data_IF_360504567775
#
_entry.id   IF_360504567775
#
_cell.length_a   1.000
_cell.length_b   1.000
_cell.length_c   1.000
_cell.angle_alpha   90.00
_cell.angle_beta   90.00
_cell.angle_gamma   90.00
#
_symmetry.space_group_name_H-M   'P 1'
#
loop_
_entity.id
_entity.type
_entity.pdbx_description
1 polymer ?
#
# COMPACT_ATOMS: atom_id res chain seq x y z
N UNK A 1 18.32 15.51 -27.34
CA UNK A 1 17.53 15.59 -28.31
C UNK A 1 16.56 14.25 -28.14
N UNK A 2 15.18 14.56 -27.82
CA UNK A 2 14.25 13.89 -28.12
C UNK A 2 13.72 12.88 -29.15
N UNK A 3 13.75 11.64 -28.62
CA UNK A 3 13.29 10.46 -29.09
C UNK A 3 11.88 10.53 -29.80
N UNK A 4 11.82 10.79 -30.82
CA UNK A 4 10.45 10.75 -31.43
C UNK A 4 10.74 9.51 -32.69
N UNK A 5 9.61 8.40 -32.53
CA UNK A 5 9.27 7.10 -33.16
C UNK A 5 8.97 7.51 -34.15
N UNK A 6 9.42 8.08 -35.64
CA UNK A 6 8.88 7.70 -36.92
C UNK A 6 7.89 6.63 -37.46
N UNK A 7 6.65 6.50 -37.25
CA UNK A 7 5.48 6.24 -37.73
C UNK A 7 4.64 5.83 -36.49
N UNK A 8 4.16 6.05 -35.64
CA UNK A 8 2.60 5.91 -34.79
C UNK A 8 2.00 7.04 -34.35
N UNK A 9 0.54 6.84 -34.71
CA UNK A 9 -0.72 7.57 -35.01
C UNK A 9 -0.83 7.34 -33.65
N UNK A 10 -0.83 7.07 -32.93
CA UNK A 10 -1.59 6.96 -31.04
C UNK A 10 -0.43 8.01 -30.50
N UNK A 11 -1.16 9.18 -30.54
CA UNK A 11 -0.40 9.65 -29.18
C UNK A 11 -0.73 9.83 -27.79
N UNK A 12 -1.02 8.70 -27.68
CA UNK A 12 -1.61 8.21 -26.09
C UNK A 12 -0.58 7.58 -25.90
N UNK A 13 0.17 6.64 -26.98
CA UNK A 13 0.95 5.80 -26.54
C UNK A 13 2.52 6.19 -26.38
N UNK A 14 2.68 7.65 -26.86
CA UNK A 14 3.84 8.08 -26.80
C UNK A 14 4.00 9.06 -25.78
N UNK A 15 3.04 9.39 -25.05
CA UNK A 15 2.42 10.24 -23.87
C UNK A 15 3.00 9.53 -22.81
N UNK A 16 2.25 8.10 -22.40
CA UNK A 16 2.85 6.88 -21.55
C UNK A 16 4.22 6.43 -21.58
N UNK A 17 4.97 6.50 -22.80
CA UNK A 17 6.41 6.30 -22.68
C UNK A 17 7.37 7.41 -21.66
N UNK A 18 6.55 8.54 -21.72
CA UNK A 18 7.32 9.87 -21.48
C UNK A 18 6.90 9.92 -20.14
N UNK A 19 5.77 9.60 -19.71
CA UNK A 19 5.61 9.97 -18.27
C UNK A 19 6.46 9.38 -17.23
N UNK A 20 6.80 10.37 -16.11
CA UNK A 20 7.48 9.91 -15.22
C UNK A 20 6.99 9.41 -13.60
N UNK A 21 6.79 8.36 -13.02
CA UNK A 21 5.97 7.61 -12.39
C UNK A 21 7.66 7.71 -10.97
N UNK A 22 7.06 8.62 -9.63
CA UNK A 22 8.09 8.30 -8.48
C UNK A 22 7.50 7.56 -8.15
N UNK A 23 8.21 6.79 -7.37
CA UNK A 23 7.90 5.86 -6.11
C UNK A 23 8.24 5.75 -5.02
N UNK A 24 7.75 6.43 -3.59
CA UNK A 24 8.11 6.24 -2.28
C UNK A 24 8.34 5.13 -1.82
N UNK A 25 9.04 4.74 -1.03
CA UNK A 25 9.14 2.90 -0.22
C UNK A 25 9.49 1.75 -1.22
N UNK A 26 9.97 2.07 -2.53
CA UNK A 26 9.69 1.60 -3.24
C UNK A 26 10.64 -0.01 -3.23
N UNK A 27 11.51 -0.19 -2.31
CA UNK A 27 12.01 -1.20 -1.21
C UNK A 27 11.04 -2.30 -0.18
N UNK A 28 10.01 -1.45 -0.45
CA UNK A 28 8.72 -2.13 0.56
C UNK A 28 8.12 -3.17 -0.14
N UNK A 29 6.80 -3.66 0.69
CA UNK A 29 6.38 -4.75 0.42
C UNK A 29 5.15 -4.83 -1.04
N UNK A 30 4.52 -3.57 -1.22
CA UNK A 30 3.52 -3.12 -1.99
C UNK A 30 4.39 -2.15 -3.31
N UNK A 31 5.53 -1.04 -2.60
CA UNK A 31 6.11 -0.72 -4.10
C UNK A 31 7.18 -2.05 -4.86
N UNK A 32 7.15 -3.01 -4.37
CA UNK A 32 7.77 -4.00 -5.71
C UNK A 32 6.95 -4.19 -6.39
N UNK A 33 5.77 -4.07 -6.34
CA UNK A 33 4.52 -4.94 -7.44
C UNK A 33 4.08 -3.50 -7.89
N UNK A 34 4.06 -2.40 -7.26
CA UNK A 34 3.78 -1.37 -8.45
C UNK A 34 4.93 -0.90 -9.06
N UNK A 35 6.32 -1.05 -8.73
CA UNK A 35 7.22 -0.91 -9.92
C UNK A 35 7.34 -2.43 -10.90
N UNK A 36 7.00 -3.36 -10.81
CA UNK A 36 6.73 -4.13 -11.32
C UNK A 36 5.95 -3.99 -12.75
N UNK A 37 4.57 -3.58 -11.78
CA UNK A 37 3.66 -3.59 -12.92
C UNK A 37 2.98 -2.45 -13.73
N UNK A 38 3.86 -1.01 -13.21
CA UNK A 38 4.52 -0.09 -14.29
C UNK A 38 5.73 -0.44 -14.92
N UNK A 39 6.53 -1.14 -15.10
CA UNK A 39 7.56 -1.45 -15.92
C UNK A 39 7.16 -2.23 -16.72
N UNK A 40 6.34 -2.90 -16.72
CA UNK A 40 5.41 -4.22 -17.15
C UNK A 40 4.44 -3.36 -18.65
N UNK A 41 4.46 -2.26 -18.11
CA UNK A 41 3.07 -0.91 -19.20
C UNK A 41 3.98 -0.34 -19.65
N UNK A 42 5.61 0.23 -19.57
CA UNK A 42 6.63 0.56 -19.94
C UNK A 42 6.33 1.91 -19.61
N UNK A 43 5.89 2.35 -18.39
CA UNK A 43 5.89 3.55 -17.71
C UNK A 43 7.69 3.68 -17.49
N UNK A 44 8.17 5.23 -17.76
CA UNK A 44 9.20 5.46 -16.49
C UNK A 44 9.55 5.32 -14.80
N UNK A 45 9.63 4.63 -14.23
CA UNK A 45 9.47 3.98 -13.34
C UNK A 45 11.14 4.73 -12.30
N UNK A 46 10.76 5.72 -11.64
CA UNK A 46 11.83 6.05 -10.37
C UNK A 46 11.28 5.71 -9.05
N UNK A 47 12.21 4.58 -8.99
CA UNK A 47 12.28 4.17 -7.24
C UNK A 47 13.05 4.88 -6.38
N UNK A 48 12.37 5.02 -5.71
CA UNK A 48 12.89 5.50 -4.22
C UNK A 48 12.82 4.93 -2.86
N UNK A 49 14.08 5.35 -2.15
CA UNK A 49 13.68 4.65 -0.52
C UNK A 49 15.06 4.92 0.25
N UNK A 50 15.21 4.80 1.15
CA UNK A 50 16.70 4.66 1.87
C UNK A 50 17.65 3.81 1.66
N UNK A 51 19.33 3.68 1.29
CA UNK A 51 19.74 2.66 1.13
C UNK A 51 19.86 2.50 -0.24
N UNK A 52 20.76 0.80 -0.19
CA UNK A 52 20.41 0.47 -2.02
C UNK A 52 19.32 -0.01 -2.19
N UNK A 53 19.40 0.31 -3.85
CA UNK A 53 18.37 -0.79 -4.51
C UNK A 53 18.19 -2.59 -4.33
N UNK A 54 16.69 -2.86 -3.58
CA UNK A 54 16.85 -4.51 -3.58
C UNK A 54 16.07 -4.56 -4.58
N UNK A 55 15.80 -3.87 -5.56
CA UNK A 55 14.41 -4.65 -6.43
C UNK A 55 14.95 -4.74 -7.30
N UNK A 56 15.14 -5.98 -8.51
CA UNK A 56 15.79 -6.53 -9.16
C UNK A 56 15.20 -6.31 -10.63
N UNK A 57 15.05 -5.38 -10.75
CA UNK A 57 14.61 -3.97 -11.88
C UNK A 57 16.09 -3.22 -13.08
N UNK A 58 16.65 -3.38 -11.97
CA UNK A 58 17.92 -2.60 -12.36
C UNK A 58 18.44 -2.70 -13.87
N UNK A 59 18.12 -3.66 -14.26
CA UNK A 59 18.63 -3.66 -15.71
C UNK A 59 17.73 -3.43 -17.20
N UNK A 60 16.17 -3.24 -16.76
CA UNK A 60 14.91 -2.53 -17.35
C UNK A 60 15.68 -1.04 -17.76
N UNK A 61 15.56 -0.33 -18.49
CA UNK A 61 15.44 0.90 -19.29
C UNK A 61 14.79 1.78 -18.35
N UNK A 62 13.59 1.39 -18.31
CA UNK A 62 12.39 2.03 -18.23
C UNK A 62 12.67 2.45 -16.31
N UNK A 63 13.67 1.72 -15.88
CA UNK A 63 14.18 1.76 -14.08
C UNK A 63 14.97 2.84 -14.00
N UNK A 64 15.07 3.20 -13.00
CA UNK A 64 15.85 4.02 -12.36
C UNK A 64 15.54 3.84 -10.54
N UNK A 65 16.70 3.96 -9.79
CA UNK A 65 16.98 3.88 -8.64
C UNK A 65 17.26 5.20 -8.01
N UNK A 66 16.87 5.93 -7.36
CA UNK A 66 17.61 7.39 -6.80
C UNK A 66 17.30 6.93 -4.77
N UNK A 67 18.45 6.84 -4.21
CA UNK A 67 18.39 7.52 -2.94
C UNK A 67 17.81 8.09 -2.33
N UNK A 68 16.68 8.24 -1.68
CA UNK A 68 16.26 9.03 -0.63
C UNK A 68 15.33 9.25 0.03
N UNK A 69 15.43 10.10 1.04
CA UNK A 69 15.20 10.43 2.59
C UNK A 69 13.57 10.88 2.33
N UNK A 70 12.55 10.66 2.20
CA UNK A 70 11.19 11.43 2.14
C UNK A 70 11.21 12.30 3.42
N UNK A 71 12.56 11.90 4.43
CA UNK A 71 12.03 12.47 6.13
C UNK A 71 12.77 14.06 5.92
N UNK A 72 13.76 13.93 5.42
CA UNK A 72 14.70 14.86 4.68
C UNK A 72 13.97 15.93 3.41
N UNK A 73 13.88 16.90 3.55
CA UNK A 73 13.47 18.08 2.29
C UNK A 73 14.38 18.29 1.57
N UNK A 74 15.82 18.22 2.26
CA UNK A 74 16.79 18.77 0.96
C UNK A 74 16.98 17.62 0.18
N UNK A 75 16.91 16.16 0.61
CA UNK A 75 17.05 14.97 -0.20
C UNK A 75 15.96 14.86 -1.13
N UNK A 76 14.40 15.41 -0.85
CA UNK A 76 13.05 15.34 -1.50
C UNK A 76 13.34 16.29 -2.61
N UNK A 77 13.85 17.95 -2.13
CA UNK A 77 14.26 19.05 -3.35
C UNK A 77 15.07 18.15 -4.28
N UNK A 78 15.88 17.69 -4.21
CA UNK A 78 17.32 17.56 -5.25
C UNK A 78 16.73 16.19 -6.04
N UNK A 79 16.23 15.72 -5.58
CA UNK A 79 15.36 14.49 -6.37
C UNK A 79 14.52 15.28 -7.40
N UNK A 80 13.39 15.85 -7.02
CA UNK A 80 12.13 16.44 -7.57
C UNK A 80 12.82 17.16 -8.52
N UNK A 81 13.65 18.35 -8.51
CA UNK A 81 14.74 19.20 -9.15
C UNK A 81 15.31 18.45 -10.38
N UNK A 82 16.13 17.18 -10.26
CA UNK A 82 16.88 16.18 -11.75
C UNK A 82 15.73 15.45 -12.06
N UNK A 83 14.27 15.07 -11.09
CA UNK A 83 13.48 13.69 -12.31
C UNK A 83 11.98 14.97 -12.86
N UNK A 84 11.69 15.44 -11.75
CA UNK A 84 10.25 16.21 -12.28
C UNK A 84 9.50 15.28 -12.31
N UNK A 85 8.85 14.85 -11.56
CA UNK A 85 7.70 13.69 -11.75
C UNK A 85 6.12 14.08 -12.35
N UNK A 86 5.94 13.58 -12.91
CA UNK A 86 4.83 13.63 -13.62
C UNK A 86 3.88 13.03 -12.37
N UNK A 87 4.35 11.80 -11.86
CA UNK A 87 2.99 11.27 -11.11
C UNK A 87 4.00 10.99 -9.66
N UNK A 88 3.60 11.15 -8.42
CA UNK A 88 3.98 11.05 -7.37
C UNK A 88 3.31 9.49 -6.46
N UNK A 89 4.04 8.14 -6.28
CA UNK A 89 2.72 7.25 -5.46
C UNK A 89 3.67 7.25 -4.52
N UNK A 90 3.09 7.94 -3.09
CA UNK A 90 3.88 7.59 -2.02
C UNK A 90 2.90 6.75 -1.20
N UNK A 91 4.10 5.52 -0.99
CA UNK A 91 3.81 3.78 -0.50
C UNK A 91 4.72 4.04 0.81
N UNK A 92 5.68 4.87 0.83
CA UNK A 92 6.66 5.09 2.40
C UNK A 92 5.81 5.76 3.41
N UNK A 93 5.91 4.72 4.35
CA UNK A 93 5.34 5.02 5.96
C UNK A 93 6.24 3.90 7.10
N UNK A 94 5.88 4.67 8.16
CA UNK A 94 5.82 4.01 9.69
C UNK A 94 4.61 3.49 9.72
N UNK A 95 4.53 1.52 9.07
CA UNK A 95 3.63 1.17 9.27
C UNK A 95 2.81 0.21 10.71
N UNK A 96 3.70 0.19 11.06
CA UNK A 96 3.04 -0.99 12.71
C UNK A 96 2.55 -0.03 13.12
N UNK A 97 1.64 -0.64 13.65
CA UNK A 97 0.61 0.26 14.92
C UNK A 97 1.32 0.93 16.06
N UNK A 98 2.21 -0.53 16.85
CA UNK A 98 2.90 -0.84 17.87
C UNK A 98 3.58 0.26 17.89
N UNK A 99 5.08 -0.18 17.18
CA UNK A 99 5.58 0.80 16.74
C UNK A 99 5.61 2.82 16.51
N UNK A 100 4.62 2.94 16.17
CA UNK A 100 3.69 4.20 16.10
C UNK A 100 3.85 5.01 17.18
N UNK A 101 2.94 3.74 18.38
CA UNK A 101 2.41 4.19 19.50
C UNK A 101 3.74 4.39 20.17
N UNK A 102 4.49 3.33 20.15
CA UNK A 102 5.88 3.27 21.17
C UNK A 102 6.36 4.60 20.76
N UNK A 103 6.54 5.39 19.55
CA UNK A 103 7.49 6.46 18.97
C UNK A 103 6.36 7.43 18.17
N UNK A 104 5.90 8.12 18.91
CA UNK A 104 4.77 8.68 18.22
C UNK A 104 5.54 10.29 17.78
N UNK A 105 6.63 10.86 18.12
CA UNK A 105 7.23 11.48 17.46
C UNK A 105 7.98 11.26 15.71
N UNK A 106 8.37 10.07 15.75
CA UNK A 106 8.84 9.66 14.28
C UNK A 106 7.90 9.09 13.73
N UNK A 107 6.55 8.33 14.63
CA UNK A 107 5.68 8.21 13.87
C UNK A 107 5.00 9.35 12.49
N UNK A 108 4.88 10.73 13.32
CA UNK A 108 4.55 11.96 12.74
C UNK A 108 5.47 12.38 11.77
N UNK A 109 6.79 12.60 12.14
CA UNK A 109 7.45 12.74 11.31
C UNK A 109 7.78 12.06 9.81
N UNK A 110 7.64 10.96 10.01
CA UNK A 110 8.10 10.12 8.90
C UNK A 110 6.47 9.74 7.76
N UNK A 111 4.94 9.96 8.75
CA UNK A 111 4.20 9.48 7.91
C UNK A 111 3.31 10.92 7.95
N UNK A 112 3.01 12.32 8.28
CA UNK A 112 2.79 13.64 8.36
C UNK A 112 3.72 14.31 7.79
N UNK A 113 4.98 14.90 8.40
CA UNK A 113 5.59 15.70 7.95
C UNK A 113 6.33 15.23 6.56
N UNK A 114 6.94 14.10 6.21
CA UNK A 114 7.30 13.81 4.80
C UNK A 114 6.40 13.34 3.86
N UNK A 115 4.88 13.32 4.11
CA UNK A 115 4.40 13.43 3.10
C UNK A 115 3.60 15.10 2.67
N UNK A 116 3.69 16.34 3.78
CA UNK A 116 3.55 17.13 3.43
C UNK A 116 4.77 17.77 2.45
N UNK A 117 5.63 17.51 2.98
CA UNK A 117 7.16 18.09 2.12
C UNK A 117 7.03 16.93 0.97
N UNK A 118 6.72 16.18 0.34
CA UNK A 118 6.47 15.48 -0.86
C UNK A 118 5.55 16.33 -1.46
N UNK A 119 4.52 16.73 -0.62
CA UNK A 119 3.25 17.85 -1.47
C UNK A 119 3.81 18.87 -2.11
N UNK A 120 4.85 19.19 -0.95
CA UNK A 120 5.44 20.87 -1.21
C UNK A 120 5.82 20.73 -2.35
N UNK A 121 7.11 19.71 -2.45
CA UNK A 121 7.72 20.00 -3.90
C UNK A 121 6.82 19.15 -5.10
N UNK A 122 5.64 18.34 -5.36
CA UNK A 122 4.98 18.29 -5.99
C UNK A 122 3.94 19.61 -6.72
N UNK A 123 4.10 20.27 -5.63
CA UNK A 123 3.04 21.41 -6.37
C UNK A 123 3.47 22.37 -7.25
N UNK A 124 4.88 22.61 -7.64
CA UNK A 124 5.32 23.55 -8.33
C UNK A 124 5.64 22.70 -9.64
N UNK A 125 5.34 21.09 -9.60
CA UNK A 125 5.43 20.13 -10.74
C UNK A 125 3.65 19.98 -11.12
N UNK A 126 2.84 20.35 -9.98
CA UNK A 126 1.31 20.10 -10.42
C UNK A 126 1.81 18.86 -10.79
N UNK A 127 1.95 17.63 -10.06
CA UNK A 127 2.25 16.39 -10.25
C UNK A 127 0.76 15.41 -9.78
N UNK A 128 0.51 14.57 -10.37
CA UNK A 128 -0.51 13.75 -9.98
C UNK A 128 -0.20 13.29 -8.85
N UNK A 129 -0.59 13.24 -7.50
CA UNK A 129 -0.57 12.73 -6.25
C UNK A 129 -1.09 11.54 -5.72
N UNK A 130 0.07 10.44 -5.65
CA UNK A 130 -0.99 9.54 -5.05
C UNK A 130 -0.80 8.72 -3.98
N UNK A 131 -1.77 8.91 -2.90
CA UNK A 131 -1.17 8.48 -1.03
C UNK A 131 -1.87 7.20 -0.87
N UNK A 132 -0.88 6.21 -0.30
CA UNK A 132 -1.23 5.02 0.11
C UNK A 132 -1.91 5.04 1.60
N UNK A 133 -2.83 4.97 1.93
CA UNK A 133 -3.72 5.08 3.43
C UNK A 133 -3.94 4.08 3.84
N UNK A 134 -5.01 3.97 4.95
CA UNK A 134 -5.31 2.06 5.56
C UNK A 134 -6.76 2.58 5.94
N UNK A 135 -7.38 1.21 6.60
CA UNK A 135 -8.44 0.75 7.20
C UNK A 135 -8.20 1.15 8.46
N UNK A 136 -6.93 1.55 9.20
CA UNK A 136 -7.18 1.99 10.73
C UNK A 136 -7.15 3.67 11.06
N UNK A 137 -7.56 4.76 9.69
CA UNK A 137 -8.31 5.79 9.54
C UNK A 137 -9.71 5.87 10.67
N UNK A 138 -9.96 4.20 10.41
CA UNK A 138 -11.99 4.03 10.81
C UNK A 138 -11.55 3.60 12.84
N UNK A 139 -12.41 3.63 13.15
CA UNK A 139 -12.95 3.05 14.65
C UNK A 139 -12.98 1.52 14.63
N UNK A 140 -13.36 1.18 13.74
CA UNK A 140 -13.95 -1.02 13.57
C UNK A 140 -15.15 -0.83 14.28
N UNK A 141 -16.09 0.34 14.78
CA UNK A 141 -17.15 -0.36 15.34
C UNK A 141 -18.27 -0.63 14.37
N UNK A 142 -18.57 -0.11 13.29
CA UNK A 142 -19.81 -0.92 12.13
C UNK A 142 -18.80 -2.39 11.14
N UNK A 143 -17.70 -1.55 10.59
CA UNK A 143 -17.21 -2.17 9.21
C UNK A 143 -18.04 -1.79 8.41
N UNK A 144 -17.44 -2.70 7.38
CA UNK A 144 -17.75 -2.14 5.93
C UNK A 144 -17.82 -1.00 5.34
N UNK A 145 -17.29 -0.20 5.67
CA UNK A 145 -17.10 1.37 5.35
C UNK A 145 -16.98 1.81 3.79
N UNK A 146 -17.60 3.02 3.22
CA UNK A 146 -17.16 3.50 2.07
C UNK A 146 -16.42 4.35 2.46
N UNK A 147 -16.11 5.71 1.28
CA UNK A 147 -14.90 6.06 0.71
C UNK A 147 -15.69 7.56 1.45
N UNK A 148 -17.10 7.63 2.07
CA UNK A 148 -17.13 8.83 2.29
C UNK A 148 -17.71 8.23 3.40
N UNK A 149 -17.26 7.74 4.58
CA UNK A 149 -17.89 7.08 6.08
C UNK A 149 -17.07 8.32 6.68
N UNK A 150 -16.88 9.20 7.75
CA UNK A 150 -16.12 9.58 8.39
C UNK A 150 -15.31 8.89 9.63
N UNK A 151 -13.70 9.01 9.22
CA UNK A 151 -13.01 8.88 9.87
C UNK A 151 -12.87 9.13 11.50
N UNK A 152 -12.19 8.05 12.15
CA UNK A 152 -12.67 8.18 13.59
C UNK A 152 -11.20 6.85 14.24
N UNK A 153 -9.75 7.41 13.80
CA UNK A 153 -8.76 6.23 14.36
C UNK A 153 -8.55 6.00 15.39
N UNK A 154 -8.19 5.01 16.03
CA UNK A 154 -8.37 4.86 17.70
C UNK A 154 -6.85 4.14 17.98
N UNK A 155 -5.77 4.41 17.18
CA UNK A 155 -4.73 4.53 17.62
C UNK A 155 -3.63 5.75 16.78
N UNK A 156 -2.65 5.56 17.25
CA UNK A 156 -1.69 6.87 16.50
C UNK A 156 -1.47 6.79 15.39
N UNK A 157 -1.25 5.25 14.70
CA UNK A 157 -1.09 5.27 13.45
C UNK A 157 -1.98 5.68 12.52
N UNK A 158 -3.17 5.29 12.92
CA UNK A 158 -4.12 5.57 11.77
C UNK A 158 -4.73 7.15 11.95
N UNK A 159 -4.20 7.71 13.27
CA UNK A 159 -4.11 9.38 13.67
C UNK A 159 -3.37 9.91 12.47
N UNK A 160 -2.21 9.26 12.25
CA UNK A 160 -0.90 9.76 11.52
C UNK A 160 -1.42 9.71 9.99
N UNK A 161 -2.10 8.63 9.44
CA UNK A 161 -2.53 8.25 8.15
C UNK A 161 -3.77 9.23 7.94
N UNK A 162 -4.46 10.09 8.62
CA UNK A 162 -5.80 10.65 8.38
C UNK A 162 -4.89 12.21 8.31
N UNK A 163 -4.15 12.54 9.37
CA UNK A 163 -3.74 13.65 9.60
C UNK A 163 -2.77 13.80 7.61
N UNK A 164 -1.70 12.43 7.65
CA UNK A 164 -1.93 13.04 5.97
C UNK A 164 -2.49 13.14 5.04
N UNK A 165 -3.95 12.01 5.10
CA UNK A 165 -4.97 12.72 4.04
C UNK A 165 -5.30 13.77 3.79
N UNK A 166 -5.65 14.63 5.26
CA UNK A 166 -6.20 15.58 5.53
C UNK A 166 -5.34 16.94 4.76
N UNK A 167 -3.88 16.57 4.89
CA UNK A 167 -2.96 17.32 4.22
C UNK A 167 -2.61 17.41 2.45
N UNK A 168 -2.98 15.75 2.27
CA UNK A 168 -3.55 15.54 0.79
C UNK A 168 -4.35 16.45 0.01
N UNK A 169 -5.83 16.71 0.45
CA UNK A 169 -6.93 17.02 0.64
C UNK A 169 -6.82 18.68 0.26
N UNK A 170 -5.81 19.28 0.71
CA UNK A 170 -5.38 20.82 0.73
C UNK A 170 -4.58 20.52 -0.39
N UNK A 171 -3.96 19.85 -1.44
CA UNK A 171 -3.34 19.57 -2.29
C UNK A 171 -4.11 20.05 -3.58
N UNK A 172 -3.47 21.46 -4.11
CA UNK A 172 -4.64 22.24 -5.22
C UNK A 172 -4.38 21.70 -6.82
N UNK A 173 -3.82 20.21 -7.09
CA UNK A 173 -3.61 19.78 -7.84
C UNK A 173 -4.37 18.70 -7.51
N UNK A 174 -3.98 17.43 -9.03
CA UNK A 174 -4.87 16.23 -9.31
C UNK A 174 -4.20 15.31 -7.87
N UNK A 175 -5.13 14.50 -6.89
CA UNK A 175 -4.87 13.36 -5.95
C UNK A 175 -5.73 12.41 -6.04
N UNK A 176 -5.07 11.11 -5.58
CA UNK A 176 -6.35 10.20 -5.17
C UNK A 176 -5.28 9.62 -3.86
N UNK A 177 -6.30 8.94 -2.73
CA UNK A 177 -5.84 8.59 -1.88
C UNK A 177 -6.36 6.88 -1.54
N UNK A 178 -5.56 6.29 -1.45
CA UNK A 178 -6.01 4.56 -1.47
C UNK A 178 -5.86 4.05 -0.29
N UNK A 179 -7.08 3.93 0.41
CA UNK A 179 -7.24 3.35 1.68
C UNK A 179 -7.01 1.84 1.05
N UNK A 180 -6.38 1.09 2.12
CA UNK A 180 -6.31 -0.69 1.65
C UNK A 180 -6.60 -1.20 3.07
N UNK A 181 -6.68 -2.77 3.16
CA UNK A 181 -7.01 -3.53 4.46
C UNK A 181 -6.19 -4.68 4.26
N UNK A 182 -4.96 -4.34 5.21
CA UNK A 182 -4.05 -6.00 5.91
C UNK A 182 -4.07 -6.56 4.38
N UNK A 183 -2.76 -6.29 4.06
CA UNK A 183 -2.14 -6.77 2.29
C UNK A 183 -1.31 -7.76 2.84
N UNK A 184 -1.82 -8.73 1.75
CA UNK A 184 -1.00 -10.33 1.84
C UNK A 184 -0.55 -10.45 0.22
N UNK A 185 0.58 -11.34 0.46
CA UNK A 185 0.80 -12.22 -1.04
C UNK A 185 2.34 -12.86 -0.77
N UNK A 186 2.30 -12.74 -1.87
CA UNK A 186 4.39 -13.25 -2.00
C UNK A 186 5.43 -11.69 -1.76
N UNK A 187 6.04 -12.58 -0.93
CA UNK A 187 6.98 -11.14 -0.36
C UNK A 187 8.23 -11.08 -0.90
N UNK A 188 8.91 -10.38 -1.63
CA UNK A 188 10.24 -10.30 -2.17
C UNK A 188 10.82 -9.25 -1.21
N UNK A 189 10.71 -7.90 -0.30
CA UNK A 189 10.61 -7.14 0.53
C UNK A 189 11.72 -7.91 1.96
N UNK A 190 11.57 -9.05 2.29
CA UNK A 190 11.95 -9.66 3.28
C UNK A 190 10.49 -9.18 4.50
N UNK A 191 10.03 -8.81 4.99
CA UNK A 191 8.85 -8.46 5.23
C UNK A 191 7.84 -9.59 5.66
N UNK A 192 6.95 -9.78 6.55
CA UNK A 192 6.61 -10.49 6.94
C UNK A 192 5.15 -10.33 7.06
N UNK A 193 4.36 -11.16 6.48
CA UNK A 193 3.01 -11.13 6.55
C UNK A 193 2.38 -12.22 7.44
N UNK A 194 0.74 -12.05 7.66
CA UNK A 194 0.23 -13.21 8.15
C UNK A 194 0.22 -14.90 7.47
N UNK A 195 0.40 -15.05 6.38
CA UNK A 195 0.86 -15.94 5.71
C UNK A 195 2.03 -16.83 5.98
N UNK A 196 2.99 -16.00 5.74
CA UNK A 196 4.51 -16.00 6.33
C UNK A 196 4.62 -16.72 7.84
N UNK A 197 4.09 -16.01 8.44
CA UNK A 197 3.52 -16.10 9.92
C UNK A 197 3.38 -17.82 11.07
N UNK A 198 2.42 -17.39 10.06
CA UNK A 198 1.45 -18.83 9.99
C UNK A 198 2.07 -20.16 9.43
N UNK A 199 2.49 -20.12 8.17
CA UNK A 199 3.49 -21.15 7.79
C UNK A 199 4.64 -21.66 8.48
N UNK A 200 5.61 -20.82 8.92
CA UNK A 200 6.31 -21.11 10.09
C UNK A 200 5.98 -21.57 11.32
N UNK A 201 5.28 -21.20 11.76
CA UNK A 201 4.19 -21.96 13.21
C UNK A 201 4.25 -23.04 12.31
N UNK A 202 3.66 -23.22 11.64
CA UNK A 202 2.99 -24.65 11.66
C UNK A 202 4.26 -25.97 11.74
N UNK A 203 4.64 -25.32 10.30
CA UNK A 203 5.75 -26.12 10.22
C UNK A 203 6.98 -26.68 11.57
N UNK A 204 6.64 -25.69 11.74
CA UNK A 204 7.49 -26.06 13.27
C UNK A 204 6.69 -26.71 14.58
N UNK A 205 5.36 -26.87 14.49
CA UNK A 205 4.53 -27.24 15.36
C UNK A 205 4.45 -26.41 16.61
N UNK A 206 4.63 -24.98 16.48
CA UNK A 206 4.41 -23.88 17.18
C UNK A 206 3.68 -23.50 17.45
N UNK A 207 2.78 -23.07 18.80
CA UNK A 207 1.44 -22.71 19.30
C UNK A 207 1.47 -21.06 18.70
N UNK A 208 0.68 -20.52 18.20
CA UNK A 208 0.24 -18.91 17.63
C UNK A 208 -1.30 -19.08 17.85
N UNK A 209 -1.62 -17.86 18.72
CA UNK A 209 -2.64 -16.74 18.81
C UNK A 209 -3.24 -16.34 17.56
N UNK A 210 -3.76 -16.37 17.27
CA UNK A 210 -4.54 -15.76 16.15
C UNK A 210 -6.13 -14.69 16.43
N UNK A 211 -6.36 -13.84 15.97
CA UNK A 211 -7.27 -12.82 16.54
C UNK A 211 -8.47 -13.45 15.44
N UNK A 212 -9.65 -13.71 16.30
CA UNK A 212 -11.41 -13.76 15.86
C UNK A 212 -12.25 -13.20 15.60
N UNK A 213 -12.13 -11.79 16.81
CA UNK A 213 -12.77 -10.88 16.75
C UNK A 213 -12.43 -9.50 15.85
N UNK A 214 -11.62 -9.90 15.44
CA UNK A 214 -11.29 -8.87 14.11
C UNK A 214 -11.44 -9.28 12.76
N UNK A 215 -11.95 -8.03 12.50
CA UNK A 215 -13.06 -8.57 10.91
C UNK A 215 -12.30 -7.75 9.69
N UNK A 216 -11.96 -8.29 8.72
CA UNK A 216 -10.68 -7.55 7.82
C UNK A 216 -11.28 -8.12 6.51
N UNK A 217 -11.16 -7.31 5.34
CA UNK A 217 -11.05 -7.58 4.00
C UNK A 217 -9.43 -7.95 3.11
N UNK A 218 -9.00 -8.48 3.56
CA UNK A 218 -7.47 -8.65 3.11
C UNK A 218 -7.51 -8.73 1.52
N UNK A 219 -5.95 -7.85 1.45
CA UNK A 219 -6.25 -7.45 -0.17
C UNK A 219 -4.64 -8.17 -0.56
N UNK A 220 -5.04 -8.63 -1.49
CA UNK A 220 -3.91 -9.50 -2.24
C UNK A 220 -3.16 -8.31 -3.03
N UNK A 221 -1.79 -8.62 -3.20
CA UNK A 221 -0.54 -7.10 -2.97
C UNK A 221 -0.97 -7.00 -4.75
N UNK A 222 -1.16 -7.97 -5.32
CA UNK A 222 -1.21 -7.55 -7.01
C UNK A 222 -1.66 -6.97 -7.56
N UNK A 223 -3.34 -7.02 -6.63
CA UNK A 223 -4.39 -6.54 -6.86
C UNK A 223 -4.44 -5.01 -6.49
N UNK A 224 -4.25 -4.59 -5.44
CA UNK A 224 -3.83 -3.33 -4.65
C UNK A 224 -3.11 -2.74 -5.70
N UNK A 225 -1.61 -3.19 -6.58
CA UNK A 225 -1.18 -2.63 -7.52
C UNK A 225 -1.49 -2.33 -8.60
N UNK A 226 -2.16 -3.32 -9.53
CA UNK A 226 -3.51 -2.87 -10.55
C UNK A 226 -4.11 -2.28 -9.97
N UNK A 227 -4.69 -1.93 -9.02
CA UNK A 227 -5.69 -1.09 -8.49
C UNK A 227 -4.91 0.87 -8.58
N UNK A 228 -3.67 0.74 -7.89
CA UNK A 228 -2.97 2.02 -8.13
C UNK A 228 -2.73 2.44 -9.04
N UNK A 229 -2.06 1.55 -10.06
CA UNK A 229 -1.94 2.12 -11.67
C UNK A 229 -3.36 2.22 -12.62
N UNK A 230 -4.63 1.59 -12.31
CA UNK A 230 -5.58 1.98 -12.76
C UNK A 230 -6.22 3.38 -12.64
N UNK A 231 -5.94 4.07 -11.47
CA UNK A 231 -6.05 5.46 -10.70
C UNK A 231 -4.94 6.02 -11.81
N UNK A 232 -3.71 5.76 -11.93
CA UNK A 232 -2.70 6.59 -12.49
C UNK A 232 -3.30 6.87 -14.29
N UNK A 233 -3.67 5.52 -14.56
CA UNK A 233 -3.75 5.34 -16.37
C UNK A 233 -5.09 6.27 -15.99
N UNK A 234 -5.91 6.13 -15.21
CA UNK A 234 -7.70 7.02 -15.52
C UNK A 234 -6.94 8.66 -15.39
N UNK A 235 -6.41 8.98 -14.28
CA UNK A 235 -6.57 9.73 -13.82
C UNK A 235 -7.25 10.36 -12.70
N UNK A 236 -7.60 8.79 -12.21
CA UNK A 236 -8.78 9.19 -11.29
C UNK A 236 -8.58 9.65 -9.71
N UNK A 237 -9.22 10.96 -9.36
CA UNK A 237 -9.51 11.88 -8.11
C UNK A 237 -10.29 10.91 -6.81
N UNK A 238 -10.17 11.69 -6.16
CA UNK A 238 -10.46 11.35 -4.79
C UNK A 238 -10.10 10.49 -3.98
N UNK A 239 -10.70 9.78 -2.97
CA UNK A 239 -10.65 8.59 -1.72
C UNK A 239 -10.96 7.37 -3.03
N UNK A 240 -10.19 6.35 -2.96
CA UNK A 240 -10.54 5.08 -3.40
C UNK A 240 -10.57 4.27 -1.94
N UNK A 241 -11.64 3.06 -1.63
CA UNK A 241 -11.00 1.82 -1.02
C UNK A 241 -10.88 0.63 -2.40
N UNK A 242 -9.31 0.48 -2.31
CA UNK A 242 -8.78 -0.95 -2.75
C UNK A 242 -8.40 -1.74 -1.65
N UNK A 243 -9.43 -2.62 -1.82
CA UNK A 243 -9.03 -4.26 -1.07
C UNK A 243 -9.85 -5.13 -1.30
N UNK A 244 -9.80 -6.73 -0.81
CA UNK A 244 -9.92 -7.95 -1.30
C UNK A 244 -11.67 -8.26 -1.11
N UNK A 245 -12.09 -9.05 -1.66
CA UNK A 245 -13.97 -9.08 -1.67
C UNK A 245 -14.14 -9.81 -0.64
N UNK A 246 -13.45 -10.97 -0.20
CA UNK A 246 -13.41 -11.83 0.91
C UNK A 246 -13.74 -11.02 2.23
N UNK A 247 -14.91 -11.37 3.26
CA UNK A 247 -14.87 -10.83 4.98
C UNK A 247 -14.12 -12.06 5.79
N UNK A 248 -12.79 -11.81 6.25
CA UNK A 248 -12.16 -12.65 6.90
C UNK A 248 -11.03 -12.11 8.57
N UNK A 249 -11.75 -13.11 9.30
CA UNK A 249 -10.90 -12.52 10.47
C UNK A 249 -9.52 -13.41 10.50
N UNK A 250 -8.74 -12.78 11.21
CA UNK A 250 -6.69 -13.23 11.52
C UNK A 250 -7.08 -15.08 11.24
N UNK A 251 -7.88 -15.37 12.24
CA UNK A 251 -8.44 -16.66 12.72
C UNK A 251 -8.57 -17.49 11.30
N UNK A 252 -9.35 -17.14 10.77
CA UNK A 252 -10.16 -17.45 9.05
C UNK A 252 -8.81 -17.71 8.38
N UNK A 253 -7.96 -16.39 8.21
CA UNK A 253 -6.58 -16.71 7.26
C UNK A 253 -6.14 -17.63 7.62
N UNK A 254 -5.77 -17.72 9.30
CA UNK A 254 -4.39 -18.43 9.26
C UNK A 254 -5.28 -20.23 9.24
N UNK A 255 -6.39 -20.57 9.41
CA UNK A 255 -6.67 -21.57 8.85
C UNK A 255 -6.91 -22.00 7.73
N UNK A 256 -7.64 -21.16 7.03
CA UNK A 256 -7.14 -21.73 5.21
C UNK A 256 -6.24 -21.43 4.92
N UNK A 257 -4.70 -21.26 5.76
CA UNK A 257 -3.39 -21.43 5.63
C UNK A 257 -2.92 -22.64 5.54
N UNK A 258 -3.79 -23.13 6.80
CA UNK A 258 -3.08 -24.79 6.84
C UNK A 258 -4.18 -25.71 6.46
N UNK A 259 -5.38 -25.56 5.96
CA UNK A 259 -5.61 -26.49 5.40
C UNK A 259 -5.36 -26.53 4.21
N UNK A 260 -4.91 -25.40 3.51
CA UNK A 260 -4.05 -25.12 2.23
C UNK A 260 -2.63 -26.27 1.97
N UNK A 261 -1.43 -25.85 3.23
CA UNK A 261 -0.76 -26.58 2.88
C UNK A 261 -0.64 -27.50 3.50
N UNK A 262 -1.71 -28.23 3.88
CA UNK A 262 -2.13 -29.78 4.99
C UNK A 262 -1.31 -29.95 6.15
N UNK A 263 -1.31 -28.74 6.68
CA UNK A 263 -0.26 -28.78 8.00
C UNK A 263 -1.96 -29.05 9.26
N UNK A 264 -1.07 -29.80 10.27
CA UNK A 264 -1.46 -29.34 11.16
C UNK A 264 -2.36 -27.93 12.17
N UNK A 265 -3.33 -27.68 11.80
CA UNK A 265 -4.10 -26.43 12.74
C UNK A 265 -4.59 -26.23 14.35
N UNK A 266 -4.39 -27.79 14.49
CA UNK A 266 -4.53 -27.68 16.29
C UNK A 266 -3.58 -26.67 16.86
N UNK A 267 -2.57 -26.21 16.54
CA UNK A 267 -1.56 -25.34 17.05
C UNK A 267 -2.15 -24.01 17.37
N UNK A 268 -2.85 -23.46 15.91
CA UNK A 268 -3.82 -22.39 16.09
C UNK A 268 -4.96 -22.23 17.17
N UNK A 269 -4.38 -21.31 18.20
CA UNK A 269 -5.57 -20.85 19.10
C UNK A 269 -6.03 -19.41 19.23
N UNK A 270 -7.24 -19.70 19.19
CA UNK A 270 -8.31 -18.25 19.37
C UNK A 270 -7.74 -17.21 20.31
N UNK A 271 -8.19 -16.12 19.85
CA UNK A 271 -7.64 -15.27 20.69
C UNK A 271 -8.46 -14.00 20.75
N UNK A 272 -9.01 -12.80 21.28
CA UNK A 272 -10.15 -11.86 20.99
C UNK A 272 -9.33 -10.73 21.86
N UNK A 273 -9.53 -9.51 21.32
CA UNK A 273 -8.97 -8.34 21.72
C UNK A 273 -8.97 -8.10 23.12
N UNK A 274 -10.18 -8.48 23.66
CA UNK A 274 -10.20 -8.48 25.22
C UNK A 274 -9.27 -9.26 26.51
N UNK A 275 -8.58 -10.36 25.43
CA UNK A 275 -7.76 -11.10 26.11
C UNK A 275 -6.36 -11.38 25.93
N UNK A 276 -6.14 -10.66 24.92
CA UNK A 276 -4.77 -10.31 24.53
C UNK A 276 -4.34 -8.97 24.64
N UNK A 277 -3.35 -8.13 25.16
CA UNK A 277 -2.83 -6.62 25.68
C UNK A 277 -2.34 -6.34 24.09
N UNK A 278 -2.38 -5.48 23.39
CA UNK A 278 -1.31 -4.75 22.63
C UNK A 278 -1.22 -3.49 22.43
N UNK A 279 -0.09 -3.19 22.49
CA UNK A 279 0.67 -1.56 22.63
C UNK A 279 -0.29 -0.31 22.15
N UNK A 280 -0.95 -0.29 20.50
CA UNK A 280 -1.46 0.23 20.38
C UNK A 280 -3.03 -0.58 19.77
N UNK A 281 -4.53 0.25 20.33
CA UNK A 281 -5.55 -0.30 19.98
C UNK A 281 -5.35 -0.82 18.84
N UNK A 282 -6.45 -1.81 18.29
CA UNK A 282 -6.96 -1.90 17.11
C UNK A 282 -8.11 -2.04 16.44
N UNK A 283 -8.53 -1.59 15.64
CA UNK A 283 -10.00 -1.58 15.31
C UNK A 283 -10.73 -2.54 14.91
N UNK A 284 -11.75 -3.01 15.55
CA UNK A 284 -12.36 -4.58 15.19
C UNK A 284 -13.19 -4.86 14.05
N UNK A 285 -13.09 -4.26 13.27
CA UNK A 285 -14.23 -4.42 12.12
C UNK A 285 -13.71 -3.37 11.13
N UNK A 286 -13.11 -3.18 10.39
CA UNK A 286 -12.24 -2.17 9.27
C UNK A 286 -12.66 -2.83 8.03
N UNK A 287 -13.32 -3.81 7.05
CA UNK A 287 -14.07 -4.10 6.18
C UNK A 287 -14.21 -2.68 5.32
N UNK A 288 -14.02 -3.14 3.73
CA UNK A 288 -14.23 -2.07 2.72
C UNK A 288 -15.58 -2.44 1.90
N UNK A 289 -16.20 -1.71 1.50
CA UNK A 289 -16.82 -1.63 -0.05
C UNK A 289 -16.33 -0.89 -0.87
N UNK A 290 -16.32 -1.69 -1.76
CA UNK A 290 -15.48 -1.29 -3.18
C UNK A 290 -16.13 -1.22 -4.37
N UNK A 291 -17.32 -0.47 -4.30
CA UNK A 291 -18.27 -0.63 -5.55
C UNK A 291 -17.51 0.84 -6.11
N UNK A 292 -17.07 1.83 -5.39
CA UNK A 292 -16.78 3.02 -6.31
C UNK A 292 -15.41 2.58 -7.07
N UNK A 293 -14.24 1.80 -6.58
CA UNK A 293 -13.21 1.06 -7.15
C UNK A 293 -13.67 0.16 -8.42
N UNK A 294 -14.90 -0.59 -8.26
CA UNK A 294 -15.58 -1.50 -9.49
C UNK A 294 -15.96 -0.78 -10.21
N UNK A 295 -16.40 0.46 -10.25
CA UNK A 295 -17.39 0.57 -11.11
C UNK A 295 -16.31 2.05 -11.74
N UNK A 296 -15.52 2.67 -11.17
CA UNK A 296 -14.63 3.68 -12.01
C UNK A 296 -13.34 3.01 -12.40
N UNK A 297 -12.70 2.36 -11.58
CA UNK A 297 -11.66 1.80 -12.47
C UNK A 297 -11.23 0.30 -12.83
N UNK A 298 -12.55 -0.37 -12.62
CA UNK A 298 -13.02 -1.52 -13.20
C UNK A 298 -12.01 -2.60 -12.44
N UNK A 299 -11.80 -1.98 -10.81
CA UNK A 299 -11.13 -2.88 -10.03
C UNK A 299 -11.71 -4.17 -9.07
N UNK A 300 -11.45 -5.69 -9.84
CA UNK A 300 -11.86 -7.20 -9.97
C UNK A 300 -11.25 -7.46 -8.95
N UNK A 301 -11.09 -7.76 -7.50
CA UNK A 301 -9.80 -8.55 -6.71
C UNK A 301 -10.26 -9.80 -6.58
N UNK A 302 -9.12 -11.11 -7.01
CA UNK A 302 -8.92 -12.55 -6.75
C UNK A 302 -9.64 -12.51 -5.22
N UNK A 303 -10.34 -13.49 -5.02
CA UNK A 303 -10.73 -14.55 -3.92
C UNK A 303 -9.70 -14.55 -2.86
N UNK A 304 -9.68 -14.51 -1.50
CA UNK A 304 -8.42 -14.82 -0.67
C UNK A 304 -8.07 -15.94 -1.10
N UNK A 305 -8.79 -17.40 -1.50
CA UNK A 305 -8.46 -18.48 -1.62
C UNK A 305 -7.16 -18.71 -2.93
N UNK A 306 -7.32 -17.69 -3.94
CA UNK A 306 -7.08 -17.28 -5.47
C UNK A 306 -5.35 -17.10 -4.62
N UNK A 307 -5.68 -15.95 -3.78
CA UNK A 307 -4.48 -15.18 -3.12
C UNK A 307 -3.21 -16.01 -2.58
N UNK A 308 -4.23 -16.74 -1.76
CA UNK A 308 -3.56 -17.95 -1.17
C UNK A 308 -2.68 -18.65 -1.75
N UNK A 309 -3.24 -19.53 -2.89
CA UNK A 309 -2.46 -20.62 -3.87
C UNK A 309 -1.16 -19.18 -4.35
N UNK A 310 -1.37 -18.22 -5.24
CA UNK A 310 -0.62 -17.47 -5.83
C UNK A 310 0.48 -17.61 -4.85
N UNK A 311 0.10 -16.78 -3.47
CA UNK A 311 1.72 -16.38 -2.31
C UNK A 311 2.14 -17.70 -2.13
N UNK A 312 1.95 -19.17 -1.95
CA UNK A 312 2.27 -20.21 -1.30
C UNK A 312 2.68 -21.02 -2.05
N UNK A 313 2.20 -20.79 -3.54
CA UNK A 313 3.15 -21.62 -4.80
C UNK A 313 4.22 -21.56 -4.87
#
# INVERSE_FOLDING_TARGET
MPCVPKGIHDFSAAYICCMKILITGANGFLGYYIAEQLLTKKYSVIATGKGECRLPFTNDLNFQWITMDFTDPFSIHDVFEKIKPDVVVHSGAMSKPDECEADQMKAYLVNVEGTVQLLINSEELKSFFVFLSTDFVFDGERGMYKEDDAPKPVNYYGRTKLEGEEAVKEYEHDWAIVRTVLVYGKNHSGHSNILKIVREKLEKGEEYSVFDDQVRTPTYVEDLAKGIVSIIEKKATGVFHLSGKNILTPYQMAIKTAEHLRLDSSVIKKVTAASFSQPAKRPLKTGFIIDKARNELGYEPISFEEGLRKTLS
#
